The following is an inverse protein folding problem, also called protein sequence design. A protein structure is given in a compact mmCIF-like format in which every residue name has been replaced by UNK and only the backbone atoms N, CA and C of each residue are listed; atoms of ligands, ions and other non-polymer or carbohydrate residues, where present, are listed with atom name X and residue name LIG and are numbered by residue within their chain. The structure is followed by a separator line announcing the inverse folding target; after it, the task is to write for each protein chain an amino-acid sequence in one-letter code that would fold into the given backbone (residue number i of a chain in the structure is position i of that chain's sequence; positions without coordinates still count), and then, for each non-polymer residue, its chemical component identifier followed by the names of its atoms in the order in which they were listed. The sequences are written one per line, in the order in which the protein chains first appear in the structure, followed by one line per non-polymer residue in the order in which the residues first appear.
data_IF_668957989144
#
_entry.id   IF_668957989144
#
_cell.length_a   1.000
_cell.length_b   1.000
_cell.length_c   1.000
_cell.angle_alpha   90.00
_cell.angle_beta   90.00
_cell.angle_gamma   90.00
#
_symmetry.space_group_name_H-M   'P 1'
#
loop_
_entity.id
_entity.type
_entity.pdbx_description
1 polymer ?
#
# COMPACT_ATOMS: atom_id res chain seq x y z
N UNK A 1 5.28 2.85 -4.62
CA UNK A 1 5.52 4.02 -3.89
C UNK A 1 4.62 5.11 -4.34
N UNK A 2 3.46 5.54 -4.87
CA UNK A 2 2.94 6.71 -5.26
C UNK A 2 1.91 6.32 -4.20
N UNK A 3 1.00 4.62 -4.25
CA UNK A 3 0.34 4.55 -3.50
C UNK A 3 0.48 5.31 -1.79
N UNK A 4 1.77 4.57 -1.39
CA UNK A 4 2.29 5.39 -0.21
C UNK A 4 2.33 6.40 0.17
N UNK A 5 2.98 7.23 -0.90
CA UNK A 5 2.87 8.77 -1.15
C UNK A 5 1.98 9.56 -1.03
N UNK A 6 0.63 9.02 -1.88
CA UNK A 6 -0.91 9.78 -1.48
C UNK A 6 -1.75 9.54 -0.41
N UNK A 7 -0.97 7.90 0.56
CA UNK A 7 -1.22 7.80 2.08
C UNK A 7 -0.73 8.23 3.00
N UNK A 8 0.44 9.24 2.49
CA UNK A 8 1.30 9.77 3.72
C UNK A 8 0.78 11.09 3.49
N UNK A 9 0.05 11.94 2.15
CA UNK A 9 0.42 13.14 1.67
C UNK A 9 -1.37 13.37 2.30
N UNK A 10 -2.30 12.50 2.26
CA UNK A 10 -3.83 12.44 2.74
C UNK A 10 -3.74 12.48 4.44
N UNK A 11 -2.67 11.40 5.01
CA UNK A 11 -2.62 11.39 6.47
C UNK A 11 -1.98 12.79 7.36
N UNK A 12 -1.05 13.16 6.40
CA UNK A 12 -0.70 14.90 6.74
C UNK A 12 -1.45 16.22 6.92
N UNK A 13 -2.48 16.12 5.82
CA UNK A 13 -3.68 17.22 5.79
C UNK A 13 -4.62 16.67 6.56
N UNK A 14 -4.86 15.07 7.19
CA UNK A 14 -6.26 14.86 8.20
C UNK A 14 -5.96 15.14 9.45
N UNK A 15 -4.54 15.31 9.90
CA UNK A 15 -3.68 15.07 11.58
C UNK A 15 -4.26 16.79 11.39
N UNK A 16 -3.67 17.46 10.89
CA UNK A 16 -3.29 18.95 11.48
C UNK A 16 -5.44 19.16 11.78
N UNK A 17 -5.93 19.01 10.29
CA UNK A 17 -7.65 18.90 10.64
C UNK A 17 -8.51 18.12 11.82
N UNK A 18 -7.92 17.18 12.52
CA UNK A 18 -8.44 16.57 13.55
C UNK A 18 -8.44 17.23 14.84
N UNK A 19 -6.89 17.58 14.81
CA UNK A 19 -6.97 18.29 15.77
C UNK A 19 -7.50 19.82 16.18
N UNK A 20 -7.59 20.44 14.42
CA UNK A 20 -8.49 21.59 14.99
C UNK A 20 -10.03 21.08 15.26
N UNK A 21 -10.57 19.82 14.66
CA UNK A 21 -11.93 19.52 14.98
C UNK A 21 -12.21 19.66 16.68
N UNK A 22 -11.23 19.05 17.16
CA UNK A 22 -10.80 18.69 18.60
C UNK A 22 -10.89 19.33 19.45
N UNK A 23 -10.22 20.87 19.11
CA UNK A 23 -10.18 22.00 19.75
C UNK A 23 -11.76 22.40 20.17
N UNK A 24 -12.11 22.41 18.29
CA UNK A 24 -13.33 23.41 18.46
C UNK A 24 -14.47 22.51 19.60
N UNK A 25 -14.04 20.77 19.64
CA UNK A 25 -15.29 20.72 20.27
C UNK A 25 -15.12 20.37 21.81
N UNK A 26 -13.18 20.46 22.58
CA UNK A 26 -13.49 20.62 23.96
C UNK A 26 -13.47 21.95 24.20
N UNK A 27 -13.67 23.22 23.11
CA UNK A 27 -14.38 24.12 23.60
C UNK A 27 -16.11 24.59 23.56
N UNK A 28 -16.79 23.78 23.11
CA UNK A 28 -17.80 23.49 22.95
C UNK A 28 -18.45 22.78 24.28
N UNK A 29 -17.87 21.86 24.77
CA UNK A 29 -17.83 20.90 26.06
C UNK A 29 -17.49 21.55 27.21
N UNK A 30 -16.63 22.34 27.46
CA UNK A 30 -16.70 23.20 28.45
C UNK A 30 -17.57 24.23 29.10
N UNK A 31 -18.21 24.74 27.46
CA UNK A 31 -19.54 25.89 27.89
C UNK A 31 -20.86 25.20 27.50
N UNK A 32 -20.81 23.32 27.69
CA UNK A 32 -22.10 22.96 27.77
C UNK A 32 -22.50 22.98 26.85
N UNK A 33 -22.30 23.83 25.40
CA UNK A 33 -23.26 23.67 24.04
C UNK A 33 -23.11 22.37 23.27
N UNK A 34 -23.58 21.33 23.69
CA UNK A 34 -23.81 19.76 23.65
C UNK A 34 -24.46 19.71 22.08
N UNK A 35 -25.12 20.94 21.35
CA UNK A 35 -25.71 20.78 20.30
C UNK A 35 -24.81 21.67 18.95
N UNK A 36 -24.08 22.57 19.45
CA UNK A 36 -22.80 22.77 18.89
C UNK A 36 -21.69 21.43 18.44
N UNK A 37 -21.38 20.93 19.85
CA UNK A 37 -20.29 19.99 19.76
C UNK A 37 -20.80 18.61 18.88
N UNK A 38 -21.93 18.24 18.48
CA UNK A 38 -22.21 16.69 17.63
C UNK A 38 -21.86 17.77 16.48
N UNK A 39 -22.18 18.97 15.87
CA UNK A 39 -22.06 19.54 14.61
C UNK A 39 -20.96 19.50 13.88
N UNK A 40 -20.09 20.21 15.14
CA UNK A 40 -18.24 19.68 14.20
C UNK A 40 -18.00 18.53 14.88
N UNK A 41 -18.37 17.69 15.07
CA UNK A 41 -17.75 16.30 15.67
C UNK A 41 -18.66 15.27 14.15
N UNK A 42 -19.85 15.43 13.67
CA UNK A 42 -20.24 15.25 12.68
C UNK A 42 -19.80 15.75 11.05
N UNK A 43 -19.67 16.90 10.86
CA UNK A 43 -19.12 17.53 9.97
C UNK A 43 -17.63 17.51 9.66
N UNK A 44 -16.61 17.64 10.73
CA UNK A 44 -15.34 17.42 10.34
C UNK A 44 -14.01 16.48 11.17
N UNK A 45 -15.12 16.13 12.44
CA UNK A 45 -14.17 15.09 12.60
C UNK A 45 -14.18 13.64 12.66
N UNK A 46 -15.66 13.33 12.61
CA UNK A 46 -16.05 12.10 11.43
C UNK A 46 -15.51 11.87 10.16
N UNK A 47 -15.51 12.82 9.18
CA UNK A 47 -14.61 12.65 7.95
C UNK A 47 -13.11 13.02 8.31
N UNK A 48 -12.53 13.32 9.33
CA UNK A 48 -11.53 13.61 9.42
C UNK A 48 -10.78 12.42 9.77
N UNK A 49 -11.51 11.43 10.65
CA UNK A 49 -10.98 9.99 11.04
C UNK A 49 -11.48 9.07 10.32
N UNK A 50 -12.44 9.12 9.01
CA UNK A 50 -12.67 8.12 8.47
C UNK A 50 -11.35 8.17 7.32
N UNK A 51 -10.62 9.20 7.08
CA UNK A 51 -9.99 9.75 5.93
C UNK A 51 -8.72 9.43 7.08
N UNK A 52 -8.38 9.43 8.11
CA UNK A 52 -6.83 8.60 8.71
C UNK A 52 -7.35 7.62 8.95
N UNK A 53 -8.40 6.87 9.14
CA UNK A 53 -8.19 5.48 9.07
C UNK A 53 -7.97 4.84 7.92
N UNK A 54 -8.43 5.36 6.81
CA UNK A 54 -8.68 4.71 5.77
C UNK A 54 -6.49 5.19 4.50
N UNK A 55 -5.95 6.27 5.52
CA UNK A 55 -4.87 6.30 5.01
C UNK A 55 -3.74 5.58 5.52
N UNK A 56 -4.33 4.74 7.14
CA UNK A 56 -3.45 4.20 7.49
C UNK A 56 -3.83 2.86 7.32
N UNK A 57 -4.67 1.80 6.87
CA UNK A 57 -4.89 0.99 6.35
C UNK A 57 -3.94 0.56 4.90
N UNK A 58 -4.18 2.18 3.97
CA UNK A 58 -3.73 1.58 2.59
C UNK A 58 -2.19 1.36 3.16
N UNK A 59 -1.70 2.28 4.08
CA UNK A 59 -0.20 2.23 3.97
C UNK A 59 0.24 0.70 4.82
N UNK A 60 -0.72 0.32 5.39
CA UNK A 60 -0.40 -1.15 6.63
C UNK A 60 -0.33 -1.79 5.48
N UNK A 61 -1.54 -2.10 4.80
CA UNK A 61 -1.02 -3.17 3.09
C UNK A 61 -0.84 -2.93 2.23
N UNK A 62 0.61 -1.54 1.79
CA UNK A 62 1.19 -2.04 1.15
C UNK A 62 2.45 -1.95 2.22
N UNK A 63 2.90 -2.08 3.19
CA UNK A 63 3.81 -2.02 4.48
C UNK A 63 4.01 -3.67 4.22
N UNK A 64 2.43 -4.41 4.61
CA UNK A 64 2.58 -5.95 4.57
C UNK A 64 2.35 -6.44 2.90
N UNK A 65 2.06 -5.86 1.88
CA UNK A 65 2.42 -6.24 0.39
C UNK A 65 3.10 -5.35 0.07
N UNK A 66 4.05 -5.25 -0.10
CA UNK A 66 5.35 -4.50 -0.16
C UNK A 66 4.97 -5.07 -1.76
N UNK A 67 3.95 -4.54 -2.78
CA UNK A 67 4.50 -4.58 -4.20
C UNK A 67 5.60 -4.31 -4.70
N UNK A 68 6.16 -5.32 -4.87
CA UNK A 68 7.80 -5.46 -5.84
C UNK A 68 7.93 -4.35 -6.31
N UNK A 69 9.03 -3.26 -6.02
CA UNK A 69 9.03 -2.05 -6.09
C UNK A 69 9.26 -1.88 -7.31
N UNK A 70 8.31 -1.60 -8.83
CA UNK A 70 8.64 -1.37 -10.07
C UNK A 70 9.46 -0.61 -10.03
N UNK A 71 10.62 -1.32 -10.85
CA UNK A 71 12.03 -0.31 -10.66
C UNK A 71 11.86 1.10 -11.26
N UNK A 72 12.13 1.84 -10.44
CA UNK A 72 11.98 3.30 -10.76
C UNK A 72 13.41 3.80 -12.21
N UNK A 73 13.06 2.73 -13.35
CA UNK A 73 13.65 2.73 -14.44
C UNK A 73 13.22 1.70 -14.91
N UNK A 74 11.88 1.62 -15.88
CA UNK A 74 11.46 1.73 -17.02
C UNK A 74 10.44 1.96 -17.35
N UNK A 75 10.10 2.77 -18.33
CA UNK A 75 8.87 3.11 -18.97
C UNK A 75 8.53 1.78 -20.14
N UNK A 76 7.82 1.03 -19.93
CA UNK A 76 7.15 -0.09 -20.44
C UNK A 76 7.19 -2.02 -19.74
N UNK A 77 5.88 -2.05 -19.02
CA UNK A 77 5.76 -3.68 -19.07
C UNK A 77 4.97 -5.10 -17.63
N UNK A 78 4.52 -5.81 -18.06
CA UNK A 78 3.35 -5.93 -16.59
C UNK A 78 4.89 -7.45 -15.90
N UNK A 79 3.82 -8.53 -15.96
CA UNK A 79 4.18 -9.79 -15.46
C UNK A 79 4.57 -10.53 -13.42
N UNK A 80 3.51 -11.02 -13.30
CA UNK A 80 3.64 -12.46 -11.84
C UNK A 80 4.90 -13.41 -12.17
N UNK A 81 5.47 -14.40 -11.06
CA UNK A 81 4.93 -14.77 -10.08
C UNK A 81 5.63 -15.73 -9.67
N UNK A 82 5.19 -16.43 -8.50
CA UNK A 82 5.95 -17.53 -7.55
C UNK A 82 6.57 -19.04 -8.22
N UNK A 83 6.87 -19.73 -7.28
CA UNK A 83 7.60 -20.85 -6.47
C UNK A 83 8.95 -21.36 -6.52
N UNK A 84 8.52 -21.76 -5.08
CA UNK A 84 9.82 -23.18 -4.74
C UNK A 84 9.82 -24.64 -4.88
N UNK A 85 10.56 -25.34 -4.50
CA UNK A 85 11.11 -26.89 -4.62
C UNK A 85 10.82 -27.87 -5.39
N UNK A 86 11.75 -27.54 -6.20
CA UNK A 86 13.10 -28.58 -6.49
C UNK A 86 13.69 -27.75 -7.42
N UNK A 87 14.55 -26.52 -7.60
CA UNK A 87 14.71 -25.86 -8.14
C UNK A 87 16.18 -26.41 -9.43
N UNK A 88 15.18 -26.73 -10.43
CA UNK A 88 15.74 -27.02 -11.61
C UNK A 88 16.80 -25.85 -11.89
N UNK A 89 17.84 -26.16 -12.46
CA UNK A 89 18.90 -24.80 -12.98
C UNK A 89 18.98 -24.92 -14.60
N UNK A 90 19.08 -24.20 -15.09
CA UNK A 90 19.29 -24.02 -16.31
C UNK A 90 20.98 -24.25 -16.81
N UNK A 91 21.06 -25.38 -17.19
CA UNK A 91 22.69 -25.97 -17.74
C UNK A 91 23.37 -24.80 -18.40
N UNK A 92 22.84 -23.75 -18.90
CA UNK A 92 23.96 -22.90 -20.07
C UNK A 92 23.84 -21.53 -19.14
N UNK A 93 22.71 -20.67 -18.19
CA UNK A 93 23.44 -19.75 -17.41
C UNK A 93 22.91 -19.44 -16.10
N UNK A 94 22.44 -20.70 -15.41
CA UNK A 94 22.70 -21.26 -14.06
C UNK A 94 21.69 -20.62 -12.93
N UNK A 95 20.32 -20.09 -13.80
CA UNK A 95 19.36 -19.39 -13.45
C UNK A 95 18.41 -20.56 -12.79
N UNK A 96 17.89 -20.30 -11.69
CA UNK A 96 16.77 -21.22 -11.39
C UNK A 96 15.08 -21.55 -12.29
N UNK A 97 14.64 -22.46 -12.76
CA UNK A 97 13.76 -22.41 -13.14
C UNK A 97 12.80 -23.23 -12.20
N UNK A 98 11.05 -23.03 -12.56
CA UNK A 98 10.01 -23.80 -12.78
C UNK A 98 9.74 -24.87 -12.56
N UNK A 99 9.29 -25.55 -11.27
CA UNK A 99 8.83 -27.38 -11.88
C UNK A 99 8.65 -27.39 -13.54
N UNK A 100 7.92 -26.54 -13.85
CA UNK A 100 7.24 -27.32 -15.07
C UNK A 100 7.62 -25.72 -16.23
N UNK A 101 8.24 -25.22 -16.23
CA UNK A 101 9.13 -24.23 -17.29
C UNK A 101 9.70 -25.55 -18.32
N UNK A 102 9.20 -25.00 -19.52
CA UNK A 102 9.58 -25.51 -20.85
C UNK A 102 10.59 -25.05 -21.45
N UNK A 103 10.42 -23.73 -21.59
CA UNK A 103 11.89 -22.80 -21.31
C UNK A 103 12.41 -21.59 -20.61
N UNK A 104 13.85 -21.60 -20.78
CA UNK A 104 14.26 -20.68 -19.53
C UNK A 104 14.19 -19.12 -19.39
N UNK A 105 13.35 -18.74 -18.51
CA UNK A 105 12.71 -17.23 -19.01
C UNK A 105 14.31 -16.37 -18.75
N UNK A 106 15.36 -17.07 -18.60
CA UNK A 106 16.70 -15.92 -18.49
C UNK A 106 17.20 -16.11 -19.35
N UNK A 107 17.27 -17.58 -20.29
CA UNK A 107 18.43 -16.95 -21.66
C UNK A 107 17.46 -17.86 -22.86
N UNK A 108 16.24 -18.00 -22.71
CA UNK A 108 15.95 -18.97 -24.05
C UNK A 108 15.74 -20.32 -24.18
N UNK A 109 16.45 -21.02 -23.54
CA UNK A 109 17.01 -22.14 -23.74
C UNK A 109 15.70 -22.92 -23.45
N UNK A 110 15.54 -23.60 -24.33
CA UNK A 110 14.52 -25.02 -23.76
C UNK A 110 14.50 -25.53 -23.11
N UNK A 111 14.12 -25.95 -21.98
CA UNK A 111 14.66 -27.25 -20.81
C UNK A 111 13.56 -28.68 -21.32
N UNK A 112 13.66 -29.62 -21.83
CA UNK A 112 13.78 -30.83 -22.22
C UNK A 112 13.57 -31.44 -21.30
N UNK A 113 12.66 -31.44 -20.62
CA UNK A 113 12.13 -32.96 -19.47
C UNK A 113 12.52 -34.34 -20.35
N UNK A 114 13.14 -34.88 -19.85
CA UNK A 114 13.93 -35.91 -20.27
C UNK A 114 13.02 -37.05 -18.97
#
# INVERSE_FOLDING_TARGET
MVRLILGILLGFWGLPLLVFSAQNLINCLNENESKAALMFFFATGLPSLIMLLGSFLLIRNYTKNPSKPAPLAKSCSPHTGLSSTNGRYCTKCGSELAAEAVFCPNCGQKISAG
#
